data_IF_010276749849
#
_entry.id   IF_010276749849
#
_cell.length_a   1.000
_cell.length_b   1.000
_cell.length_c   1.000
_cell.angle_alpha   90.00
_cell.angle_beta   90.00
_cell.angle_gamma   90.00
#
_symmetry.space_group_name_H-M   'P 1'
#
loop_
_entity.id
_entity.type
_entity.pdbx_description
1 polymer ?
#
# COMPACT_ATOMS: atom_id res chain seq x y z
N UNK A 1 -10.53 3.87 -0.21
CA UNK A 1 -9.68 3.86 0.75
C UNK A 1 -8.94 4.76 -0.16
N UNK A 2 -8.06 6.14 0.70
CA UNK A 2 -7.77 7.43 0.31
C UNK A 2 -6.01 7.18 -0.03
N UNK A 3 -5.86 5.99 0.88
CA UNK A 3 -4.44 5.75 -0.01
C UNK A 3 -4.30 4.54 -0.97
N UNK A 4 -5.57 4.46 -1.00
CA UNK A 4 -5.40 3.36 -2.37
C UNK A 4 -4.91 4.03 -4.04
N UNK A 5 -5.68 5.05 -3.90
CA UNK A 5 -5.65 5.76 -5.08
C UNK A 5 -4.71 7.01 -5.17
N UNK A 6 -4.02 7.45 -3.85
CA UNK A 6 -2.87 8.40 -3.81
C UNK A 6 -1.46 7.68 -4.61
N UNK A 7 -0.82 8.91 -4.82
CA UNK A 7 0.16 8.92 -5.96
C UNK A 7 1.63 9.94 -5.16
N UNK A 8 1.04 10.77 -4.08
CA UNK A 8 1.93 11.09 -3.33
C UNK A 8 1.24 11.57 -1.41
N UNK A 9 1.81 12.35 -1.10
CA UNK A 9 1.84 12.75 0.21
C UNK A 9 0.77 13.55 0.40
N UNK A 10 0.63 14.65 -0.62
CA UNK A 10 -0.43 15.97 -1.06
C UNK A 10 -1.88 15.14 -1.75
N UNK A 11 -1.81 13.75 -2.14
CA UNK A 11 -2.88 13.25 -2.56
C UNK A 11 -3.25 12.71 -1.18
N UNK A 12 -2.68 11.96 -0.51
CA UNK A 12 -3.38 11.34 1.01
C UNK A 12 -4.06 12.75 1.60
N UNK A 13 -3.28 13.66 1.95
CA UNK A 13 -4.01 14.86 2.87
C UNK A 13 -4.85 15.44 1.92
N UNK A 14 -4.92 15.69 0.87
CA UNK A 14 -6.27 16.21 -0.05
C UNK A 14 -7.43 15.10 0.56
N UNK A 15 -6.99 14.05 0.30
CA UNK A 15 -8.19 12.76 0.39
C UNK A 15 -8.83 13.10 2.15
N UNK A 16 -7.44 12.94 3.21
CA UNK A 16 -8.48 13.48 4.26
C UNK A 16 -9.43 14.27 4.61
N UNK A 17 -8.25 15.81 4.13
CA UNK A 17 -9.14 16.96 4.32
C UNK A 17 -10.87 16.80 3.68
N UNK A 18 -10.83 16.21 2.30
CA UNK A 18 -12.22 15.65 1.70
C UNK A 18 -13.12 14.75 2.74
N UNK A 19 -12.60 14.05 3.31
CA UNK A 19 -12.91 13.07 4.23
C UNK A 19 -13.78 14.00 5.17
N UNK A 20 -13.00 14.72 6.04
CA UNK A 20 -13.13 15.74 7.11
C UNK A 20 -14.55 16.50 6.58
N UNK A 21 -14.56 16.92 5.44
CA UNK A 21 -15.40 18.16 5.39
C UNK A 21 -16.49 17.52 4.91
N UNK A 22 -16.69 16.28 4.45
CA UNK A 22 -17.75 15.07 4.20
C UNK A 22 -18.57 14.08 5.62
N UNK A 23 -17.66 14.95 6.79
CA UNK A 23 -17.87 13.85 8.42
C UNK A 23 -17.52 12.73 8.61
N UNK A 24 -16.61 12.15 7.52
CA UNK A 24 -16.34 10.56 7.86
C UNK A 24 -15.39 10.90 8.83
N UNK A 25 -14.44 12.28 9.24
CA UNK A 25 -13.59 11.96 10.48
C UNK A 25 -13.58 13.27 10.91
N UNK A 26 -13.94 13.76 12.51
CA UNK A 26 -13.77 14.64 13.00
C UNK A 26 -12.53 15.60 12.68
N UNK A 27 -12.69 16.65 13.27
CA UNK A 27 -11.29 17.43 12.90
C UNK A 27 -9.73 16.51 14.08
N UNK A 28 -10.22 16.32 15.18
CA UNK A 28 -9.06 15.09 15.82
C UNK A 28 -8.86 13.95 15.12
N UNK A 29 -9.79 13.12 14.56
CA UNK A 29 -9.13 12.04 13.78
C UNK A 29 -8.35 12.36 12.20
N UNK A 30 -9.00 13.33 11.89
CA UNK A 30 -8.05 13.80 10.86
C UNK A 30 -6.93 14.61 10.60
N UNK A 31 -6.63 15.18 12.19
CA UNK A 31 -5.65 15.83 12.24
C UNK A 31 -4.50 14.64 12.96
N UNK A 32 -4.95 13.28 13.74
CA UNK A 32 -4.31 12.57 13.89
C UNK A 32 -3.62 11.19 12.79
N UNK A 33 -5.02 11.40 11.79
CA UNK A 33 -4.35 11.05 10.01
C UNK A 33 -2.97 11.45 9.78
N UNK A 34 -3.54 12.81 10.04
CA UNK A 34 -2.34 13.69 9.41
C UNK A 34 -1.16 13.49 9.83
N UNK A 35 -0.90 13.65 10.78
CA UNK A 35 -0.22 13.45 11.37
C UNK A 35 0.81 11.88 11.64
N UNK A 36 0.24 11.11 11.35
CA UNK A 36 0.82 9.60 11.22
C UNK A 36 1.32 9.78 9.73
N UNK A 37 0.59 10.15 8.69
CA UNK A 37 0.78 10.50 7.26
C UNK A 37 2.34 11.16 7.49
N UNK A 38 2.16 12.03 7.56
CA UNK A 38 3.49 12.62 8.13
C UNK A 38 4.55 12.22 8.43
N UNK A 39 4.35 11.11 9.23
CA UNK A 39 5.50 10.37 9.87
C UNK A 39 6.27 9.91 9.00
N UNK A 40 4.82 8.95 8.58
CA UNK A 40 5.17 7.81 7.34
C UNK A 40 6.13 8.12 5.93
N UNK A 41 5.38 9.19 5.61
CA UNK A 41 5.92 9.71 3.99
C UNK A 41 7.27 10.24 4.62
N UNK A 42 7.78 10.60 5.48
CA UNK A 42 8.97 10.74 5.53
C UNK A 42 10.46 9.71 6.03
N UNK A 43 9.69 8.76 5.66
CA UNK A 43 10.76 7.24 5.47
C UNK A 43 11.06 6.85 4.65
N UNK A 44 12.48 6.71 4.37
CA UNK A 44 12.81 6.41 3.43
C UNK A 44 12.40 5.23 2.17
N UNK A 45 11.69 4.53 2.95
CA UNK A 45 11.24 3.41 2.01
C UNK A 45 10.17 3.85 1.58
N UNK A 46 9.08 4.52 2.36
CA UNK A 46 8.19 5.53 1.85
C UNK A 46 7.93 5.81 0.54
N UNK A 47 9.25 6.84 1.04
CA UNK A 47 9.50 7.65 -0.34
C UNK A 47 10.04 7.47 -1.79
N UNK A 48 10.86 5.76 -1.58
CA UNK A 48 10.99 5.17 -2.77
C UNK A 48 9.48 4.46 -3.36
N UNK A 49 9.06 3.96 -2.47
CA UNK A 49 7.37 3.34 -3.20
C UNK A 49 6.70 4.53 -3.72
N UNK A 50 6.71 5.62 -3.27
CA UNK A 50 5.89 6.67 -4.38
C UNK A 50 6.58 7.62 -4.96
N UNK A 51 7.88 7.15 -5.25
CA UNK A 51 8.83 7.65 -6.30
C UNK A 51 8.64 7.48 -7.75
N UNK A 52 9.88 7.58 -8.98
CA UNK A 52 9.34 7.21 -10.35
C UNK A 52 9.36 5.34 -10.58
N UNK A 53 8.43 5.01 -10.79
CA UNK A 53 8.59 3.50 -11.44
C UNK A 53 7.90 3.07 -12.73
N UNK A 54 8.68 1.95 -13.73
CA UNK A 54 7.96 1.72 -14.73
C UNK A 54 6.27 1.61 -15.12
N UNK A 55 5.74 1.11 -14.06
CA UNK A 55 4.44 0.80 -13.88
C UNK A 55 3.93 0.91 -12.26
N UNK A 56 2.92 1.16 -12.15
CA UNK A 56 2.45 1.16 -10.72
C UNK A 56 0.89 0.50 -10.86
N UNK A 57 0.67 -0.43 -10.33
CA UNK A 57 -0.85 -1.34 -9.96
C UNK A 57 -1.11 -0.67 -8.94
N UNK A 58 -2.54 0.14 -9.17
CA UNK A 58 -3.42 0.16 -7.78
C UNK A 58 -4.47 -0.98 -7.60
N UNK A 59 -4.79 -1.27 -6.02
CA UNK A 59 -5.96 -2.10 -6.04
C UNK A 59 -7.42 -1.70 -7.02
N UNK A 60 -7.72 -0.66 -6.76
CA UNK A 60 -8.70 0.11 -7.73
C UNK A 60 -7.98 0.56 -9.25
N UNK A 61 -7.02 0.07 -10.14
CA UNK A 61 -6.92 0.20 -11.38
C UNK A 61 -7.39 -0.96 -12.29
N UNK A 62 -7.52 -2.00 -11.58
CA UNK A 62 -7.84 -3.45 -12.58
C UNK A 62 -8.79 -4.00 -12.53
N UNK A 63 -10.12 -4.22 -12.90
CA UNK A 63 -10.91 -5.16 -13.01
C UNK A 63 -10.38 -6.60 -13.96
N UNK A 64 -9.84 -7.00 -12.20
CA UNK A 64 -9.70 -8.51 -13.27
C UNK A 64 -10.59 -9.19 -12.54
N UNK A 65 -11.29 -10.27 -13.20
CA UNK A 65 -12.39 -11.51 -12.85
C UNK A 65 -11.36 -12.32 -12.89
N UNK A 66 -10.15 -12.61 -12.99
CA UNK A 66 -9.56 -13.60 -13.38
C UNK A 66 -8.32 -13.85 -12.47
N UNK A 67 -8.42 -13.12 -11.19
CA UNK A 67 -7.86 -13.75 -9.77
C UNK A 67 -8.64 -14.56 -8.66
N UNK A 68 -8.61 -15.94 -9.34
CA UNK A 68 -9.77 -16.59 -8.71
C UNK A 68 -8.90 -16.85 -6.91
N UNK A 69 -9.51 -15.80 -5.79
CA UNK A 69 -9.17 -16.70 -4.98
C UNK A 69 -8.28 -15.46 -3.83
N UNK A 70 -7.40 -14.34 -4.76
CA UNK A 70 -5.85 -13.67 -4.63
C UNK A 70 -6.79 -12.30 -4.59
N UNK A 71 -6.72 -11.95 -3.56
CA UNK A 71 -6.96 -10.40 -3.12
C UNK A 71 -5.72 -9.63 -3.53
N UNK A 72 -5.86 -8.80 -4.58
CA UNK A 72 -4.88 -7.69 -4.93
C UNK A 72 -4.43 -6.89 -4.13
N UNK A 73 -3.60 -6.68 -3.67
CA UNK A 73 -2.50 -5.58 -3.05
C UNK A 73 -2.70 -4.41 -3.33
N UNK A 74 -2.67 -3.44 -2.38
CA UNK A 74 -2.74 -2.15 -2.53
C UNK A 74 -2.40 -1.28 -3.23
N UNK A 75 -0.51 -1.71 -3.82
CA UNK A 75 -0.08 -1.09 -4.30
C UNK A 75 1.10 -1.81 -4.95
N UNK A 76 1.20 -2.38 -6.50
CA UNK A 76 2.36 -2.68 -7.04
C UNK A 76 3.32 -2.16 -7.69
N UNK A 77 4.54 -2.36 -7.88
CA UNK A 77 5.20 -0.77 -8.51
C UNK A 77 6.22 -1.96 -9.44
N UNK A 78 6.71 -1.70 -10.33
CA UNK A 78 7.21 -1.92 -11.56
C UNK A 78 8.65 -1.25 -12.10
N UNK A 79 8.95 -1.84 -12.35
CA UNK A 79 10.65 -1.33 -13.13
C UNK A 79 11.70 -2.63 -13.57
N UNK A 80 11.45 -2.87 -14.68
CA UNK A 80 12.24 -3.56 -15.40
C UNK A 80 11.74 -5.32 -14.89
N UNK A 81 12.23 -6.12 -14.26
CA UNK A 81 11.86 -7.29 -13.48
C UNK A 81 11.79 -7.68 -12.08
N UNK A 82 12.43 -6.08 -11.95
CA UNK A 82 11.65 -6.55 -10.00
C UNK A 82 10.17 -5.84 -10.13
N UNK A 83 9.72 -6.56 -8.93
CA UNK A 83 8.38 -5.86 -8.80
C UNK A 83 8.48 -5.84 -7.24
N UNK A 84 7.51 -4.55 -6.48
CA UNK A 84 7.10 -4.76 -5.33
C UNK A 84 5.73 -4.40 -4.67
N UNK A 85 5.25 -5.78 -4.06
CA UNK A 85 4.00 -5.46 -3.66
C UNK A 85 4.02 -4.65 -2.33
N UNK A 86 3.04 -3.87 -1.74
CA UNK A 86 3.20 -3.09 -0.57
C UNK A 86 1.43 -3.26 0.18
N UNK A 87 1.08 -3.50 0.58
CA UNK A 87 -0.18 -3.83 1.25
C UNK A 87 -0.34 -2.91 2.33
N UNK A 88 -1.32 -1.80 2.06
CA UNK A 88 -1.94 -1.10 3.76
C UNK A 88 -2.76 -1.44 4.90
N UNK A 89 -2.06 -1.58 6.08
CA UNK A 89 -2.85 -1.72 7.33
C UNK A 89 -2.92 -0.63 8.16
N UNK A 90 -4.08 -0.04 9.04
CA UNK A 90 -4.18 0.62 9.72
C UNK A 90 -4.48 0.06 10.85
N UNK A 91 -4.87 -1.17 11.03
CA UNK A 91 -5.07 -1.67 12.64
C UNK A 91 -3.80 -1.84 13.36
N UNK A 92 -4.17 -2.06 14.75
CA UNK A 92 -3.20 -2.59 15.75
C UNK A 92 -2.80 -3.64 15.92
N UNK A 93 -3.18 -5.26 15.36
CA UNK A 93 -3.14 -6.74 14.68
C UNK A 93 -2.06 -6.70 13.77
N UNK A 94 -1.01 -7.72 14.05
CA UNK A 94 -0.21 -8.23 13.03
C UNK A 94 -0.75 -9.64 12.36
N UNK A 95 -1.53 -9.56 11.75
CA UNK A 95 -2.47 -11.21 11.17
C UNK A 95 -1.72 -12.05 10.17
N UNK A 96 -1.38 -13.04 10.69
CA UNK A 96 -1.01 -14.37 9.61
C UNK A 96 -1.50 -13.85 8.24
N UNK A 97 -2.41 -14.04 8.44
CA UNK A 97 -3.32 -13.43 7.07
C UNK A 97 -2.95 -12.57 6.46
N UNK A 98 -2.62 -11.33 6.73
CA UNK A 98 -2.12 -10.58 5.87
C UNK A 98 -0.55 -10.87 5.47
N UNK A 99 0.12 -11.54 6.00
CA UNK A 99 1.53 -12.15 5.30
C UNK A 99 1.12 -13.69 4.13
N UNK A 100 0.02 -13.85 4.22
CA UNK A 100 -0.64 -14.89 2.98
C UNK A 100 -1.28 -14.33 1.82
N UNK A 101 -1.90 -12.98 2.10
CA UNK A 101 -2.36 -12.35 0.83
C UNK A 101 -0.55 -11.78 0.05
N UNK A 102 -0.10 -10.76 0.92
CA UNK A 102 1.41 -11.05 0.25
C UNK A 102 1.67 -11.58 -0.48
N UNK A 103 2.07 -13.21 0.41
CA UNK A 103 3.12 -13.88 -0.19
C UNK A 103 2.30 -14.74 -1.71
N UNK A 104 0.84 -14.61 -1.33
CA UNK A 104 0.62 -15.18 -2.49
C UNK A 104 0.32 -14.44 -4.12
N UNK A 105 0.65 -13.12 -3.36
CA UNK A 105 0.28 -12.44 -4.97
C UNK A 105 1.62 -12.47 -5.40
N UNK A 106 2.99 -12.40 -4.49
CA UNK A 106 4.86 -12.41 -5.01
C UNK A 106 4.18 -14.25 -5.98
N UNK A 107 3.68 -15.02 -5.47
CA UNK A 107 3.97 -15.96 -6.32
C UNK A 107 3.24 -15.99 -7.55
N UNK A 108 2.56 -15.17 -7.79
CA UNK A 108 1.40 -14.96 -8.89
C UNK A 108 3.01 -14.32 -9.80
N UNK A 109 3.34 -13.05 -9.09
CA UNK A 109 4.09 -12.22 -10.12
C UNK A 109 5.45 -13.32 -10.56
N UNK A 110 6.04 -14.09 -9.93
CA UNK A 110 7.04 -15.29 -10.33
C UNK A 110 6.88 -15.90 -11.19
N UNK A 111 5.62 -16.11 -11.39
CA UNK A 111 4.88 -16.91 -12.44
C UNK A 111 4.82 -16.23 -13.58
N UNK A 112 4.45 -14.78 -13.31
CA UNK A 112 4.84 -14.12 -14.26
C UNK A 112 6.42 -13.46 -15.04
N UNK A 113 7.43 -14.35 -14.58
CA UNK A 113 8.37 -14.05 -15.20
C UNK A 113 9.15 -12.57 -14.47
N UNK A 114 8.60 -12.24 -13.43
CA UNK A 114 9.56 -11.18 -12.45
C UNK A 114 10.74 -11.54 -11.75
N UNK A 115 11.85 -11.79 -11.20
CA UNK A 115 12.84 -12.26 -11.15
C UNK A 115 13.08 -11.78 -10.24
N UNK A 116 12.80 -10.27 -9.65
CA UNK A 116 13.21 -9.70 -8.18
C UNK A 116 11.42 -8.74 -7.35
N UNK A 117 11.39 -10.02 -6.79
CA UNK A 117 9.77 -9.59 -6.34
C UNK A 117 10.17 -9.38 -4.59
N UNK A 118 9.80 -8.50 -4.05
CA UNK A 118 9.83 -8.28 -2.78
C UNK A 118 8.50 -7.84 -2.29
N UNK A 119 8.11 -8.13 -1.11
CA UNK A 119 6.89 -7.84 -0.48
C UNK A 119 7.08 -7.65 1.11
N UNK A 120 5.95 -6.68 1.09
CA UNK A 120 5.55 -5.70 2.87
C UNK A 120 4.43 -5.50 2.71
N UNK A 121 4.06 -5.02 4.22
CA UNK A 121 2.75 -4.73 4.77
C UNK A 121 3.53 -3.31 5.34
N UNK A 122 2.85 -2.19 5.07
CA UNK A 122 3.21 -1.23 5.97
C UNK A 122 1.71 -1.06 6.81
N UNK A 123 2.32 -1.03 8.21
CA UNK A 123 0.97 -0.68 8.89
C UNK A 123 1.69 0.61 9.92
N UNK A 124 0.54 1.28 9.15
CA UNK A 124 0.75 2.94 9.51
C UNK A 124 0.86 3.28 10.54
N UNK A 125 -0.27 2.70 11.40
CA UNK A 125 -0.63 3.33 13.07
C UNK A 125 0.46 2.56 13.89
N UNK A 126 1.17 1.69 13.69
CA UNK A 126 1.78 1.13 14.54
C UNK A 126 3.12 1.98 14.01
N UNK A 127 3.23 2.56 13.02
CA UNK A 127 5.11 2.73 12.46
C UNK A 127 5.73 1.46 12.04
N UNK A 128 5.36 0.81 11.56
CA UNK A 128 5.85 -0.26 10.73
C UNK A 128 6.22 -1.07 9.75
N UNK A 129 7.38 -1.63 8.62
CA UNK A 129 6.47 -1.71 7.66
C UNK A 129 7.42 -3.59 7.83
N UNK A 130 7.15 -4.07 7.49
CA UNK A 130 7.47 -5.38 7.64
C UNK A 130 7.52 -6.43 6.91
N UNK A 131 8.80 -6.60 6.31
CA UNK A 131 9.04 -7.43 4.69
C UNK A 131 8.41 -9.09 5.18
N UNK A 132 8.30 -9.57 3.91
CA UNK A 132 7.75 -10.64 3.87
C UNK A 132 8.46 -11.97 2.89
N UNK A 133 9.33 -12.45 3.19
CA UNK A 133 10.00 -13.25 2.34
C UNK A 133 9.28 -14.53 1.84
N UNK A 134 10.25 -14.61 0.75
CA UNK A 134 9.10 -16.12 0.05
C UNK A 134 9.65 -17.48 1.11
#
# INVERSE_FOLDING_TARGET
EILNQADSIDDVIAGIETARKQGRFNDEQASEMEQIIRREFARKEISEWFGEWDDVRRENDIISSHTTGTRRPDRVMIRGKRAVVVDYKFGEEKLSSHRKQVKGYMSLLREMDYNEIEGYIWYLTLGEIVRIEN
#
